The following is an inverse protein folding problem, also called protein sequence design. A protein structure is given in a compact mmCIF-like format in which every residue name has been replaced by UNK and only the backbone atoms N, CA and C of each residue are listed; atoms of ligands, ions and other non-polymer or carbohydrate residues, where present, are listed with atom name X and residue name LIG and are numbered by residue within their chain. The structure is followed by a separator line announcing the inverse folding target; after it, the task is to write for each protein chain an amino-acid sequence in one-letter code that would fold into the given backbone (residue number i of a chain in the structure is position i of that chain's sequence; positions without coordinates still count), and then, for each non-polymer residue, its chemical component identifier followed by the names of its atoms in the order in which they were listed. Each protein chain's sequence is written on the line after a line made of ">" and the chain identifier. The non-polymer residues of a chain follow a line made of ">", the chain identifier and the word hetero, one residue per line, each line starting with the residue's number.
data_IF_142839849353
#
_entry.id   IF_142839849353
#
_cell.length_a   1.000
_cell.length_b   1.000
_cell.length_c   1.000
_cell.angle_alpha   90.00
_cell.angle_beta   90.00
_cell.angle_gamma   90.00
#
_symmetry.space_group_name_H-M   'P 1'
#
loop_
_entity.id
_entity.type
_entity.pdbx_description
1 polymer ?
#
# COMPACT_ATOMS: atom_id res chain seq x y z
N UNK A 1 24.52 -24.18 -4.80
CA UNK A 1 24.23 -24.32 -6.00
C UNK A 1 22.87 -23.11 -6.32
N UNK A 2 24.08 -21.91 -5.76
CA UNK A 2 23.49 -20.28 -5.98
C UNK A 2 23.80 -20.18 -7.22
N UNK A 3 22.95 -20.42 -8.27
CA UNK A 3 22.66 -19.79 -9.96
C UNK A 3 22.20 -18.04 -9.32
N UNK A 4 22.96 -17.17 -8.98
CA UNK A 4 22.26 -15.80 -9.60
C UNK A 4 21.28 -16.00 -10.55
N UNK A 5 20.20 -16.11 -10.45
CA UNK A 5 19.19 -15.36 -11.77
C UNK A 5 19.34 -13.86 -11.47
N UNK A 6 19.79 -13.58 -13.29
CA UNK A 6 20.28 -12.55 -13.70
C UNK A 6 18.66 -12.33 -14.73
N UNK A 7 18.06 -11.36 -13.80
CA UNK A 7 16.97 -10.62 -13.87
C UNK A 7 16.84 -9.93 -15.27
N UNK A 8 16.15 -10.16 -16.46
CA UNK A 8 16.67 -9.55 -17.54
C UNK A 8 15.89 -7.87 -17.27
N UNK A 9 15.48 -6.67 -18.13
CA UNK A 9 15.52 -5.58 -17.49
C UNK A 9 13.97 -5.70 -17.52
N UNK A 10 13.27 -5.94 -18.19
CA UNK A 10 11.42 -6.15 -18.34
C UNK A 10 11.29 -6.86 -17.35
N UNK A 11 11.55 -7.80 -16.87
CA UNK A 11 11.48 -8.53 -15.03
C UNK A 11 11.59 -7.31 -13.88
N UNK A 12 13.04 -6.59 -13.97
CA UNK A 12 13.11 -5.43 -13.29
C UNK A 12 12.13 -4.53 -13.19
N UNK A 13 11.47 -4.04 -14.13
CA UNK A 13 10.46 -2.82 -14.58
C UNK A 13 8.75 -4.17 -13.96
N UNK A 14 8.84 -4.71 -14.47
CA UNK A 14 7.31 -5.30 -14.09
C UNK A 14 7.84 -5.16 -12.32
N UNK A 15 8.69 -5.91 -11.69
CA UNK A 15 9.03 -5.98 -10.41
C UNK A 15 8.71 -4.13 -9.24
N UNK A 16 9.49 -3.26 -9.89
CA UNK A 16 9.32 -1.99 -9.78
C UNK A 16 7.85 -1.86 -9.81
N UNK A 17 6.78 -2.35 -11.12
CA UNK A 17 5.65 -1.89 -11.70
C UNK A 17 4.59 -2.37 -10.06
N UNK A 18 4.94 -3.61 -9.78
CA UNK A 18 4.54 -3.97 -8.91
C UNK A 18 4.19 -3.83 -7.42
N UNK A 19 5.76 -2.98 -7.85
CA UNK A 19 6.05 -2.76 -6.05
C UNK A 19 5.24 -0.81 -6.26
N UNK A 20 5.54 -0.41 -6.46
CA UNK A 20 4.74 1.20 -7.21
C UNK A 20 3.05 0.92 -7.14
N UNK A 21 2.86 -0.15 -7.73
CA UNK A 21 1.18 -0.22 -7.45
C UNK A 21 0.84 -0.72 -6.27
N UNK A 22 1.56 -1.52 -5.39
CA UNK A 22 1.26 -2.36 -4.08
C UNK A 22 1.32 -1.44 -2.96
N UNK A 23 2.61 -0.10 -3.28
CA UNK A 23 2.35 1.22 -2.45
C UNK A 23 0.68 2.28 -2.53
N UNK A 24 0.90 2.53 -3.83
CA UNK A 24 -0.29 2.86 -4.45
C UNK A 24 -1.81 2.28 -3.95
N UNK A 25 -1.84 0.81 -3.80
CA UNK A 25 -3.10 0.25 -3.28
C UNK A 25 -2.96 0.67 -1.35
N UNK A 26 -2.48 0.89 -0.83
CA UNK A 26 -2.55 0.82 0.74
C UNK A 26 -3.56 2.09 1.27
N UNK A 27 -4.49 1.13 1.90
CA UNK A 27 -5.60 1.25 2.58
C UNK A 27 -5.99 2.70 3.30
N UNK A 28 -5.02 4.08 3.07
CA UNK A 28 -4.98 5.19 3.65
C UNK A 28 -4.76 6.54 2.55
N UNK A 29 -5.67 7.49 3.38
CA UNK A 29 -5.62 8.81 2.56
C UNK A 29 -5.90 8.93 1.59
N UNK A 30 -4.75 10.22 0.23
CA UNK A 30 -5.28 9.91 -0.76
C UNK A 30 -4.90 8.95 -1.85
N UNK A 31 -4.36 8.22 -1.39
CA UNK A 31 -3.81 6.81 -2.28
C UNK A 31 -5.01 6.14 -3.08
N UNK A 32 -4.44 5.76 -4.26
CA UNK A 32 -6.00 4.84 -4.39
C UNK A 32 -6.65 3.84 -3.94
N UNK A 33 -6.01 3.25 -3.08
CA UNK A 33 -6.51 2.26 -1.86
C UNK A 33 -7.23 3.10 -0.58
N UNK A 34 -6.61 4.00 -0.77
CA UNK A 34 -7.26 5.28 0.29
C UNK A 34 -8.32 5.22 -0.27
N UNK A 35 -9.22 5.65 -1.66
CA UNK A 35 -10.01 6.08 -2.01
C UNK A 35 -11.00 4.68 -2.04
N UNK A 36 -10.69 3.27 -2.41
CA UNK A 36 -11.12 2.46 -2.35
C UNK A 36 -11.55 2.09 -1.24
N UNK A 37 -10.79 2.47 -0.34
CA UNK A 37 -11.46 1.80 1.60
C UNK A 37 -12.54 2.61 1.61
N UNK A 38 -12.33 4.26 1.67
CA UNK A 38 -13.24 4.97 1.46
C UNK A 38 -14.75 4.62 0.61
N UNK A 39 -14.60 4.04 -0.37
CA UNK A 39 -15.64 3.98 -0.97
C UNK A 39 -16.21 2.79 -0.41
N UNK A 40 -16.23 1.95 0.34
CA UNK A 40 -16.36 0.67 0.93
C UNK A 40 -16.69 1.10 2.38
N UNK A 41 -15.97 1.80 3.49
CA UNK A 41 -16.15 2.09 4.73
C UNK A 41 -16.35 3.40 5.06
N UNK A 42 -16.42 4.35 4.34
CA UNK A 42 -16.91 6.05 4.37
C UNK A 42 -16.11 6.34 5.47
N UNK A 43 -16.28 7.61 6.22
CA UNK A 43 -15.47 8.06 6.93
C UNK A 43 -15.18 6.68 8.37
N UNK A 44 -15.24 5.92 8.56
CA UNK A 44 -14.08 5.03 9.07
C UNK A 44 -13.26 4.31 8.62
N UNK A 45 -13.25 4.73 7.77
CA UNK A 45 -11.44 4.25 6.77
C UNK A 45 -10.59 5.06 7.56
N UNK A 46 -11.13 6.28 8.00
CA UNK A 46 -9.62 7.67 8.42
C UNK A 46 -9.29 6.67 9.96
N UNK A 47 -9.78 6.21 10.49
CA UNK A 47 -9.24 5.09 11.26
C UNK A 47 -8.43 4.17 11.20
N UNK A 48 -7.86 3.45 9.72
CA UNK A 48 -6.92 2.67 9.45
C UNK A 48 -5.80 3.84 8.79
N UNK A 49 -5.26 4.83 9.47
CA UNK A 49 -4.76 5.92 9.11
C UNK A 49 -3.26 5.49 10.52
N UNK A 50 -3.74 4.96 11.78
CA UNK A 50 -2.76 5.09 12.80
C UNK A 50 -2.36 3.14 12.22
N UNK A 51 -3.23 2.41 12.59
CA UNK A 51 -2.55 1.12 12.14
C UNK A 51 -2.16 0.64 11.27
N UNK A 52 -1.97 1.25 9.75
CA UNK A 52 -1.29 1.46 8.81
C UNK A 52 0.19 2.09 9.08
N UNK A 53 0.49 3.12 9.71
CA UNK A 53 1.58 3.86 10.02
C UNK A 53 2.61 2.70 11.08
N UNK A 54 1.30 2.04 11.91
CA UNK A 54 2.06 1.39 12.66
C UNK A 54 2.74 0.61 12.29
N UNK A 55 1.69 -0.84 11.34
CA UNK A 55 2.45 -1.84 10.64
C UNK A 55 3.96 -1.28 9.81
N UNK A 56 3.57 -0.23 9.14
CA UNK A 56 4.76 -0.03 8.55
C UNK A 56 6.01 0.97 9.63
N UNK A 57 5.56 0.88 10.49
CA UNK A 57 6.70 1.29 11.60
C UNK A 57 7.51 0.05 12.41
N UNK A 58 6.71 -0.89 12.21
CA UNK A 58 6.93 -2.02 12.88
C UNK A 58 7.99 -3.06 11.61
N UNK A 59 7.80 -2.91 10.48
CA UNK A 59 8.36 -3.10 9.17
C UNK A 59 9.58 -2.27 8.84
N UNK A 60 9.48 -1.02 9.20
CA UNK A 60 10.85 -0.29 9.12
C UNK A 60 11.76 -0.75 10.73
N UNK A 61 11.12 -0.85 11.66
CA UNK A 61 12.15 -1.62 12.62
C UNK A 61 12.67 -2.65 12.42
N UNK A 62 11.85 -3.49 12.05
CA UNK A 62 12.44 -5.06 11.39
C UNK A 62 13.49 -4.98 10.30
N UNK A 63 12.97 -3.97 8.87
CA UNK A 63 14.15 -4.13 8.22
C UNK A 63 15.46 -3.63 8.36
N UNK A 64 15.39 -2.30 9.69
CA UNK A 64 16.67 -2.15 9.99
C UNK A 64 17.61 -3.13 10.97
N UNK A 65 16.69 -3.86 11.69
CA UNK A 65 17.10 -4.92 12.88
C UNK A 65 18.05 -6.03 11.80
N UNK A 66 17.10 -6.29 10.65
CA UNK A 66 17.58 -7.55 10.08
C UNK A 66 18.52 -7.31 8.76
N UNK A 67 18.27 -6.15 8.10
CA UNK A 67 19.24 -5.86 6.87
C UNK A 67 20.33 -4.40 7.14
N UNK A 68 19.92 -3.63 8.15
CA UNK A 68 20.22 -2.14 8.54
C UNK A 68 19.35 -1.28 7.73
N UNK A 69 18.32 -1.42 7.29
CA UNK A 69 17.79 -0.80 6.03
C UNK A 69 16.79 0.18 6.30
N UNK A 70 16.41 1.10 6.27
CA UNK A 70 15.07 2.44 6.42
C UNK A 70 14.37 2.08 5.27
N UNK A 71 13.88 1.25 4.39
CA UNK A 71 13.26 1.39 3.47
C UNK A 71 12.14 1.62 3.33
N UNK A 72 11.35 1.63 4.78
CA UNK A 72 9.92 1.71 4.61
C UNK A 72 9.70 3.41 5.66
N UNK A 73 10.79 3.92 5.98
CA UNK A 73 10.90 5.46 6.96
C UNK A 73 10.38 6.45 5.71
N UNK A 74 10.52 6.53 4.02
CA UNK A 74 10.05 7.11 3.28
C UNK A 74 8.69 7.18 3.45
N UNK A 75 8.43 6.05 3.26
CA UNK A 75 6.41 5.46 3.28
C UNK A 75 6.27 6.47 4.08
N UNK A 76 6.86 6.16 5.51
CA UNK A 76 5.79 6.43 6.74
C UNK A 76 5.81 8.32 6.37
N UNK A 77 7.30 8.73 5.91
CA UNK A 77 7.22 10.05 5.45
C UNK A 77 5.90 10.74 5.08
N UNK A 78 5.92 9.82 3.87
CA UNK A 78 5.03 9.94 2.66
C UNK A 78 3.57 9.97 2.87
N UNK A 79 3.35 9.07 3.82
CA UNK A 79 1.63 9.13 4.21
C UNK A 79 1.73 10.02 5.30
N UNK A 80 2.63 10.50 6.48
CA UNK A 80 2.51 11.53 7.03
C UNK A 80 2.20 12.90 6.59
N UNK A 81 2.66 13.00 5.20
CA UNK A 81 1.79 14.29 4.54
C UNK A 81 0.83 14.14 3.87
N UNK A 82 0.40 12.82 2.71
CA UNK A 82 -0.63 12.11 2.04
C UNK A 82 -1.70 11.85 2.40
N UNK A 83 -1.37 10.95 3.54
CA UNK A 83 -2.04 10.08 4.20
C UNK A 83 -3.33 10.54 5.07
N UNK A 84 -3.40 11.58 5.56
CA UNK A 84 -3.94 12.30 6.53
C UNK A 84 -5.29 13.25 6.26
N UNK A 85 -5.27 13.33 4.92
CA UNK A 85 -6.75 14.00 4.06
C UNK A 85 -7.30 12.76 3.38
N UNK A 86 -8.76 13.02 3.07
CA UNK A 86 -9.46 12.08 2.67
C UNK A 86 -9.99 13.27 1.59
N UNK A 87 -9.87 12.99 -0.03
CA UNK A 87 -11.10 13.65 -0.76
C UNK A 87 -12.26 13.23 -0.57
N UNK A 88 -13.05 13.52 0.49
CA UNK A 88 -14.35 13.69 1.29
C UNK A 88 -15.58 13.53 -0.27
N UNK A 89 -16.69 12.50 -1.03
CA UNK A 89 -16.98 12.30 -2.14
C UNK A 89 -17.94 13.44 -1.66
N UNK A 90 -18.48 13.75 -2.61
CA UNK A 90 -19.35 15.30 -2.82
C UNK A 90 -20.76 14.80 -2.55
N UNK A 91 -20.69 13.23 -3.01
CA UNK A 91 -22.35 12.81 -2.19
C UNK A 91 -21.60 11.02 -1.53
N UNK A 92 -22.13 11.26 -0.26
CA UNK A 92 -22.11 10.09 0.84
C UNK A 92 -22.95 9.75 0.75
N UNK A 93 -24.21 10.20 0.26
CA UNK A 93 -25.44 9.50 0.52
C UNK A 93 -25.99 8.16 -0.28
N UNK A 94 -25.54 8.42 -1.67
CA UNK A 94 -25.79 7.41 -2.59
C UNK A 94 -25.36 5.90 -2.13
N UNK A 95 -25.06 4.82 -2.21
CA UNK A 95 -24.82 3.58 -1.05
C UNK A 95 -24.41 2.99 -2.71
N UNK A 96 -22.79 2.57 -2.75
CA UNK A 96 -22.34 1.51 -3.66
C UNK A 96 -23.09 0.49 -4.47
N UNK A 97 -23.12 0.20 -5.85
CA UNK A 97 -23.89 -0.68 -6.57
C UNK A 97 -23.01 -1.95 -6.09
N UNK A 98 -23.47 -2.91 -6.09
CA UNK A 98 -22.81 -4.11 -5.94
C UNK A 98 -21.51 -4.67 -7.36
N UNK A 99 -21.67 -4.21 -7.94
CA UNK A 99 -20.58 -3.95 -8.89
C UNK A 99 -19.63 -4.01 -7.96
N UNK A 100 -19.40 -2.16 -8.05
CA UNK A 100 -18.39 -1.52 -7.71
C UNK A 100 -17.84 -1.95 -6.53
N UNK A 101 -19.10 -2.95 -5.43
CA UNK A 101 -18.51 -3.26 -4.32
C UNK A 101 -17.29 -4.37 -4.71
N UNK A 102 -17.69 -4.84 -5.22
CA UNK A 102 -17.49 -6.53 -5.82
C UNK A 102 -15.56 -6.07 -6.44
N UNK A 103 -15.41 -4.85 -7.43
CA UNK A 103 -14.07 -4.02 -8.00
C UNK A 103 -13.58 -3.76 -6.80
N UNK A 104 -14.15 -2.88 -5.66
CA UNK A 104 -13.30 -2.67 -4.48
C UNK A 104 -12.67 -3.70 -3.74
N UNK A 105 -13.44 -4.79 -3.80
CA UNK A 105 -13.03 -6.04 -2.44
C UNK A 105 -11.57 -6.81 -3.36
N UNK A 106 -12.03 -6.60 -4.93
CA UNK A 106 -11.07 -7.37 -5.62
C UNK A 106 -9.51 -6.13 -5.71
N UNK A 107 -9.49 -5.15 -5.71
CA UNK A 107 -8.61 -3.88 -5.55
C UNK A 107 -7.74 -4.37 -4.20
N UNK A 108 -8.68 -4.83 -3.43
CA UNK A 108 -8.04 -4.80 -1.65
C UNK A 108 -7.50 -6.02 -1.57
N UNK A 109 -7.77 -7.32 -2.72
CA UNK A 109 -7.02 -8.52 -2.26
C UNK A 109 -6.11 -8.79 -3.19
N UNK A 110 -6.44 -7.82 -4.45
CA UNK A 110 -4.67 -7.32 -5.54
C UNK A 110 -3.83 -6.89 -4.60
N UNK A 111 -4.12 -6.01 -3.84
CA UNK A 111 -3.11 -5.22 -2.89
C UNK A 111 -2.33 -6.25 -2.15
N UNK A 112 -3.13 -7.09 -1.49
CA UNK A 112 -2.58 -8.29 -0.55
C UNK A 112 -1.41 -9.05 -1.26
N UNK A 113 -1.59 -9.45 -2.75
CA UNK A 113 -1.52 -10.57 -3.06
C UNK A 113 0.18 -9.92 -4.06
N UNK A 114 -0.20 -8.72 -3.81
CA UNK A 114 1.67 -8.25 -4.78
C UNK A 114 2.14 -7.31 -3.46
N UNK A 115 2.24 -7.07 -2.32
CA UNK A 115 2.30 -6.00 -1.46
C UNK A 115 3.44 -7.13 -0.87
N UNK A 116 4.61 -6.14 -0.75
CA UNK A 116 6.03 -6.82 -0.46
C UNK A 116 6.78 -6.20 0.61
N UNK A 117 6.73 -6.64 2.13
CA UNK A 117 7.01 -6.67 2.79
C UNK A 117 8.47 -6.47 3.29
N UNK A 118 9.51 -6.44 2.47
CA UNK A 118 11.13 -6.46 2.19
C UNK A 118 11.23 -6.83 0.66
N UNK A 119 10.83 -5.02 0.16
CA UNK A 119 11.22 -5.30 -1.30
C UNK A 119 12.37 -4.82 -1.67
N UNK A 120 13.41 -4.49 -0.71
CA UNK A 120 14.83 -4.75 -0.94
C UNK A 120 15.69 -5.46 0.22
N UNK A 121 16.99 -6.51 -0.54
CA UNK A 121 17.39 -7.32 0.48
C UNK A 121 19.13 -6.38 -0.32
N UNK A 122 19.92 -6.00 0.86
CA UNK A 122 21.34 -6.08 0.42
C UNK A 122 21.79 -7.44 0.45
N UNK A 123 22.30 -7.89 -0.16
CA UNK A 123 22.92 -8.79 -0.30
C UNK A 123 24.55 -8.51 0.36
#
# INVERSE_FOLDING_TARGET
>A
GTQDVYLNQVAWAGWVGLLITSLNLLPVGQLDGGHVTFTLFGQRAKQLFWPIVAILAGLAAYSFLVDGTLTWVVWIVLLFFLGRTYAEPLDDVTPLDTKRRIIAIATLIIFVLIFMPIPFRLL
#
